data_IF_694418800912
#
_entry.id   IF_694418800912
#
_cell.length_a   1.000
_cell.length_b   1.000
_cell.length_c   1.000
_cell.angle_alpha   90.00
_cell.angle_beta   90.00
_cell.angle_gamma   90.00
#
_symmetry.space_group_name_H-M   'P 1'
#
loop_
_entity.id
_entity.type
_entity.pdbx_description
1 polymer ?
#
# COMPACT_ATOMS: atom_id res chain seq x y z
N UNK A 1 -69.92 24.84 -25.13
CA UNK A 1 -70.09 25.44 -23.70
C UNK A 1 -68.41 24.05 -23.46
N UNK A 2 -67.35 24.79 -23.51
CA UNK A 2 -66.00 24.12 -23.50
C UNK A 2 -65.62 23.43 -22.19
N UNK A 3 -65.25 22.06 -21.91
CA UNK A 3 -64.58 21.65 -20.88
C UNK A 3 -63.40 20.30 -21.31
N UNK A 4 -62.17 21.01 -21.36
CA UNK A 4 -60.94 20.42 -22.11
C UNK A 4 -60.83 19.32 -20.99
N UNK A 5 -60.91 18.12 -21.26
CA UNK A 5 -60.08 16.94 -20.71
C UNK A 5 -58.93 16.22 -21.58
N UNK A 6 -57.50 16.59 -21.46
CA UNK A 6 -56.02 16.26 -21.63
C UNK A 6 -55.40 16.31 -21.13
N UNK A 7 -55.29 16.00 -19.81
CA UNK A 7 -53.96 16.20 -18.52
C UNK A 7 -54.00 15.29 -17.89
N UNK A 8 -54.45 13.73 -18.30
CA UNK A 8 -54.22 12.27 -17.75
C UNK A 8 -52.98 11.82 -17.65
N UNK A 9 -52.89 11.45 -19.12
CA UNK A 9 -51.80 10.41 -20.19
C UNK A 9 -50.19 11.01 -19.79
N UNK A 10 -50.11 12.01 -19.37
CA UNK A 10 -48.44 12.21 -19.90
C UNK A 10 -47.69 12.28 -18.42
N UNK A 11 -48.18 11.84 -17.55
CA UNK A 11 -47.34 11.74 -15.93
C UNK A 11 -46.53 10.64 -15.53
N UNK A 12 -46.75 9.74 -16.30
CA UNK A 12 -46.32 7.97 -15.90
C UNK A 12 -44.97 8.30 -17.32
N UNK A 13 -44.70 8.38 -17.61
CA UNK A 13 -43.52 8.38 -18.89
C UNK A 13 -42.58 9.00 -18.45
N UNK A 14 -42.84 9.88 -17.81
CA UNK A 14 -41.83 11.31 -17.58
C UNK A 14 -40.95 11.12 -15.87
N UNK A 15 -42.12 10.25 -14.93
CA UNK A 15 -41.80 9.63 -14.44
C UNK A 15 -40.90 8.52 -14.39
N UNK A 16 -41.25 8.01 -15.34
CA UNK A 16 -40.12 6.67 -15.96
C UNK A 16 -38.52 6.85 -16.23
N UNK A 17 -39.00 8.02 -17.49
CA UNK A 17 -37.73 8.64 -17.87
C UNK A 17 -36.82 9.34 -16.81
N UNK A 18 -36.93 10.11 -15.43
CA UNK A 18 -36.35 10.50 -14.52
C UNK A 18 -35.75 9.70 -13.89
N UNK A 19 -36.44 8.12 -13.83
CA UNK A 19 -35.57 6.72 -12.96
C UNK A 19 -34.75 5.82 -13.73
N UNK A 20 -34.88 5.95 -15.01
CA UNK A 20 -33.92 5.68 -15.99
C UNK A 20 -32.91 6.43 -15.65
N UNK A 21 -32.72 7.67 -16.03
CA UNK A 21 -31.17 9.14 -16.14
C UNK A 21 -30.86 8.76 -14.58
N UNK A 22 -31.28 8.44 -13.74
CA UNK A 22 -30.74 8.36 -12.05
C UNK A 22 -30.15 7.20 -12.22
N UNK A 23 -30.85 5.79 -12.65
CA UNK A 23 -29.63 4.82 -12.90
C UNK A 23 -28.49 4.40 -13.54
N UNK A 24 -28.69 5.45 -14.76
CA UNK A 24 -27.41 5.69 -15.59
C UNK A 24 -26.61 6.46 -15.06
N UNK A 25 -27.08 7.29 -14.67
CA UNK A 25 -25.84 8.16 -13.38
C UNK A 25 -25.71 7.59 -12.53
N UNK A 26 -26.36 6.71 -11.72
CA UNK A 26 -25.50 6.05 -10.63
C UNK A 26 -24.28 4.61 -11.13
N UNK A 27 -24.66 4.00 -12.34
CA UNK A 27 -24.02 3.27 -13.05
C UNK A 27 -22.96 4.07 -13.41
N UNK A 28 -22.79 5.22 -14.06
CA UNK A 28 -21.66 5.89 -14.54
C UNK A 28 -21.02 6.46 -13.07
N UNK A 29 -21.58 6.77 -12.32
CA UNK A 29 -20.62 6.93 -10.90
C UNK A 29 -19.54 6.13 -10.08
N UNK A 30 -20.73 4.65 -10.32
CA UNK A 30 -20.19 3.11 -10.08
C UNK A 30 -19.01 3.07 -10.15
N UNK A 31 -18.68 3.22 -11.84
CA UNK A 31 -17.99 2.52 -13.29
C UNK A 31 -16.66 3.55 -12.59
N UNK A 32 -16.81 5.30 -12.64
CA UNK A 32 -15.54 6.37 -11.96
C UNK A 32 -15.18 5.93 -10.98
N UNK A 33 -15.62 5.58 -9.71
CA UNK A 33 -15.67 4.88 -8.65
C UNK A 33 -14.69 4.04 -8.38
N UNK A 34 -15.23 3.52 -9.31
CA UNK A 34 -14.17 1.63 -9.35
C UNK A 34 -12.81 2.36 -10.06
N UNK A 35 -12.78 2.86 -11.20
CA UNK A 35 -11.51 3.44 -12.22
C UNK A 35 -10.38 4.02 -10.85
N UNK A 36 -11.44 5.09 -10.30
CA UNK A 36 -10.53 5.88 -9.52
C UNK A 36 -10.25 4.95 -7.83
N UNK A 37 -10.45 4.02 -7.98
CA UNK A 37 -10.18 2.59 -6.75
C UNK A 37 -9.10 2.12 -7.63
N UNK A 38 -8.97 1.97 -8.71
CA UNK A 38 -7.71 1.14 -9.28
C UNK A 38 -6.68 1.46 -9.60
N UNK A 39 -7.35 2.87 -10.04
CA UNK A 39 -6.01 3.97 -10.12
C UNK A 39 -4.71 4.27 -8.80
N UNK A 40 -5.76 4.78 -7.49
CA UNK A 40 -5.24 4.91 -6.01
C UNK A 40 -4.68 3.45 -5.81
N UNK A 41 -5.31 2.57 -6.09
CA UNK A 41 -4.18 1.05 -5.90
C UNK A 41 -2.52 1.06 -6.64
N UNK A 42 -3.25 1.28 -7.59
CA UNK A 42 -1.94 1.23 -8.34
C UNK A 42 -0.92 2.01 -8.23
N UNK A 43 -1.06 3.62 -7.67
CA UNK A 43 -0.10 4.50 -7.32
C UNK A 43 -0.03 3.85 -5.98
N UNK A 44 -0.41 3.30 -5.65
CA UNK A 44 -0.08 3.78 -3.39
C UNK A 44 1.05 2.22 -4.05
N UNK A 45 1.19 1.34 -4.52
CA UNK A 45 1.80 -0.28 -4.83
C UNK A 45 3.55 0.72 -5.52
N UNK A 46 2.80 1.49 -6.61
CA UNK A 46 4.15 2.41 -6.73
C UNK A 46 4.64 3.22 -5.96
N UNK A 47 3.97 3.52 -5.31
CA UNK A 47 4.66 4.27 -4.16
C UNK A 47 5.68 3.23 -3.24
N UNK A 48 4.94 1.94 -2.64
CA UNK A 48 5.39 1.13 -2.16
C UNK A 48 6.89 0.81 -2.70
N UNK A 49 6.64 0.59 -3.69
CA UNK A 49 7.88 0.17 -4.59
C UNK A 49 9.26 0.97 -4.60
N UNK A 50 9.07 2.57 -4.82
CA UNK A 50 10.06 3.24 -4.31
C UNK A 50 10.19 3.42 -3.02
N UNK A 51 9.22 3.19 -1.91
CA UNK A 51 9.80 2.89 -0.69
C UNK A 51 10.82 1.67 -0.19
N UNK A 52 10.44 0.62 -0.72
CA UNK A 52 10.97 -0.52 -0.86
C UNK A 52 12.35 -0.39 -1.47
N UNK A 53 12.61 0.35 -2.48
CA UNK A 53 13.97 0.68 -2.77
C UNK A 53 14.89 1.46 -2.07
N UNK A 54 13.98 2.85 -1.66
CA UNK A 54 14.75 3.30 -0.69
C UNK A 54 15.17 2.90 0.38
N UNK A 55 14.23 1.64 1.32
CA UNK A 55 14.57 1.19 2.38
C UNK A 55 15.98 0.03 1.84
N UNK A 56 16.20 -0.58 0.97
CA UNK A 56 17.35 -1.29 0.17
C UNK A 56 18.74 -0.68 -0.08
N UNK A 57 18.77 1.07 0.18
CA UNK A 57 19.48 2.12 0.33
C UNK A 57 19.98 1.42 1.82
N UNK A 58 19.12 2.03 2.50
CA UNK A 58 19.72 1.99 4.02
C UNK A 58 19.90 0.87 4.51
N UNK A 59 19.45 -0.20 4.04
CA UNK A 59 20.10 -1.59 4.57
C UNK A 59 21.76 -1.66 3.70
N UNK A 60 21.94 -0.99 2.29
CA UNK A 60 23.28 -1.36 1.69
C UNK A 60 24.32 -0.25 2.53
N UNK A 61 23.79 0.71 3.02
CA UNK A 61 24.59 1.48 3.80
C UNK A 61 25.30 0.86 5.16
N UNK A 62 24.14 0.19 5.85
CA UNK A 62 24.86 -0.08 7.22
C UNK A 62 23.90 -0.91 7.83
N UNK A 63 23.53 -2.22 7.05
CA UNK A 63 22.84 -2.90 7.73
C UNK A 63 23.00 -3.35 9.59
N UNK A 64 21.85 -3.79 10.74
CA UNK A 64 21.72 -3.94 12.01
C UNK A 64 21.44 -4.87 12.47
N UNK A 65 21.49 -5.84 13.85
CA UNK A 65 21.09 -6.56 14.68
C UNK A 65 20.71 -6.01 15.54
N UNK A 66 20.10 -6.68 16.43
CA UNK A 66 19.15 -5.86 17.69
C UNK A 66 19.10 -4.81 17.82
N UNK A 67 18.76 -3.85 16.94
CA UNK A 67 18.33 -2.51 16.86
C UNK A 67 17.82 -2.09 15.75
N UNK A 68 17.23 -0.76 15.53
CA UNK A 68 16.63 -0.17 14.52
C UNK A 68 17.21 0.58 13.47
N UNK A 69 17.88 1.38 13.91
CA UNK A 69 18.62 2.38 13.02
C UNK A 69 20.34 2.46 13.96
N UNK A 70 21.44 2.70 12.51
CA UNK A 70 22.65 3.31 13.09
C UNK A 70 23.00 4.97 12.81
N UNK A 71 22.77 5.66 13.66
CA UNK A 71 23.24 6.93 13.65
C UNK A 71 24.44 7.51 13.75
N UNK A 72 25.03 8.57 13.12
CA UNK A 72 26.12 9.42 13.16
C UNK A 72 25.27 10.20 15.05
N UNK A 73 26.40 10.04 16.04
CA UNK A 73 26.10 11.22 17.39
C UNK A 73 27.15 12.49 16.16
N UNK A 74 26.64 13.59 17.45
CA UNK A 74 27.84 14.62 17.42
C UNK A 74 28.93 14.72 17.25
N UNK A 75 29.54 13.67 17.71
CA UNK A 75 30.73 13.55 17.47
C UNK A 75 31.32 12.42 15.98
N UNK A 76 30.54 12.49 15.45
CA UNK A 76 30.55 11.46 14.53
C UNK A 76 30.93 10.10 14.47
N UNK A 77 30.98 9.45 15.45
CA UNK A 77 30.55 8.14 15.99
C UNK A 77 29.46 7.58 15.48
N UNK A 78 29.31 6.22 14.70
CA UNK A 78 28.13 5.30 14.65
C UNK A 78 27.89 4.60 16.54
N UNK A 79 26.54 5.12 16.36
CA UNK A 79 25.51 4.49 17.42
C UNK A 79 24.68 3.59 16.65
N UNK A 80 24.49 2.16 17.30
CA UNK A 80 22.99 1.22 17.23
C UNK A 80 21.88 1.95 18.22
N UNK A 81 20.67 2.28 17.94
CA UNK A 81 19.99 2.38 18.78
C UNK A 81 18.36 1.79 18.65
N UNK A 82 17.89 1.51 19.70
CA UNK A 82 16.56 0.30 19.36
C UNK A 82 14.86 1.63 19.07
N UNK A 83 13.95 1.12 18.53
CA UNK A 83 13.25 2.08 18.64
C UNK A 83 12.51 2.90 19.81
N UNK A 84 12.61 2.58 21.32
CA UNK A 84 12.81 3.75 21.99
C UNK A 84 13.97 4.99 21.86
N UNK A 85 14.58 4.50 21.72
CA UNK A 85 15.89 5.55 21.90
C UNK A 85 15.53 6.57 20.82
N UNK A 86 15.11 5.60 19.61
CA UNK A 86 14.77 6.53 18.46
C UNK A 86 14.38 7.91 18.10
N UNK A 87 13.33 7.95 19.65
CA UNK A 87 12.00 8.87 19.31
C UNK A 87 12.84 10.17 19.64
N UNK A 88 14.19 10.01 20.63
CA UNK A 88 14.40 10.95 21.15
C UNK A 88 15.76 11.72 20.10
N UNK A 89 16.22 10.96 19.56
CA UNK A 89 17.66 11.38 17.90
C UNK A 89 16.91 12.52 17.39
N UNK A 90 16.08 13.39 17.69
CA UNK A 90 15.49 14.77 16.58
C UNK A 90 16.91 14.82 15.50
N UNK A 91 17.20 14.60 14.71
CA UNK A 91 18.05 15.78 13.81
C UNK A 91 19.46 14.74 14.12
N UNK A 92 19.55 13.72 14.21
CA UNK A 92 20.90 12.84 13.98
C UNK A 92 20.79 12.36 12.65
N UNK A 93 21.70 12.05 11.99
CA UNK A 93 21.71 11.35 10.76
C UNK A 93 21.61 9.92 10.65
N UNK A 94 21.45 9.18 9.94
CA UNK A 94 20.56 7.51 10.23
C UNK A 94 21.52 6.87 8.47
N UNK A 95 22.14 6.38 9.07
CA UNK A 95 23.17 6.08 8.34
C UNK A 95 23.36 4.29 7.98
N UNK A 96 22.21 3.94 8.58
CA UNK A 96 21.79 2.30 8.46
C UNK A 96 20.51 2.42 9.38
N UNK A 97 20.12 0.64 9.22
CA UNK A 97 19.41 0.37 10.13
C UNK A 97 19.30 -1.38 9.21
N UNK A 98 17.89 -2.11 10.64
CA UNK A 98 17.46 -2.86 10.74
C UNK A 98 16.83 -3.06 9.21
N UNK A 99 16.25 -4.26 8.93
CA UNK A 99 14.81 -4.41 7.85
C UNK A 99 13.72 -3.39 8.21
N UNK A 100 13.06 -3.41 8.99
CA UNK A 100 11.67 -2.52 9.76
C UNK A 100 12.18 -1.17 9.64
N UNK A 101 13.62 -0.97 10.19
CA UNK A 101 13.78 0.60 10.51
C UNK A 101 14.20 1.17 9.40
N UNK A 102 14.97 0.42 8.20
CA UNK A 102 14.84 0.80 6.75
C UNK A 102 13.55 1.12 6.41
N UNK A 103 12.71 0.38 6.37
CA UNK A 103 11.08 0.64 5.65
C UNK A 103 10.73 1.82 6.45
N UNK A 104 10.84 1.84 7.61
CA UNK A 104 10.19 2.99 8.75
C UNK A 104 10.69 4.48 8.10
N UNK A 105 12.20 4.11 8.16
CA UNK A 105 12.93 5.50 7.95
C UNK A 105 12.63 6.11 6.25
N UNK A 106 12.76 4.92 5.37
CA UNK A 106 12.42 4.94 4.30
C UNK A 106 11.21 6.14 3.80
N UNK A 107 9.97 5.52 4.70
CA UNK A 107 8.98 6.16 4.55
C UNK A 107 8.52 7.64 5.35
N UNK A 108 9.97 7.79 5.63
CA UNK A 108 9.86 9.18 6.66
C UNK A 108 9.90 9.09 8.07
N UNK A 109 10.73 7.91 8.21
CA UNK A 109 10.63 7.83 9.76
C UNK A 109 9.57 7.52 10.97
N UNK A 110 10.14 7.41 11.73
CA UNK A 110 9.24 7.22 13.22
C UNK A 110 7.86 8.05 13.24
N UNK A 111 7.71 9.31 12.86
CA UNK A 111 6.45 10.01 13.20
C UNK A 111 5.63 9.49 11.70
N UNK A 112 5.90 8.62 10.67
CA UNK A 112 5.11 8.37 9.23
C UNK A 112 5.14 6.42 10.03
N UNK A 113 5.87 5.80 10.82
CA UNK A 113 5.55 4.54 11.31
C UNK A 113 4.34 4.32 11.08
N UNK A 114 3.43 4.72 11.58
CA UNK A 114 1.63 4.83 11.70
C UNK A 114 1.09 5.13 10.60
N UNK A 115 1.67 5.52 9.31
CA UNK A 115 0.68 5.64 8.14
C UNK A 115 0.29 4.60 7.08
N UNK A 116 -0.26 5.10 6.12
CA UNK A 116 -0.73 3.36 5.45
C UNK A 116 0.42 2.93 4.40
N UNK A 117 1.33 3.97 3.34
CA UNK A 117 1.91 3.60 3.11
C UNK A 117 3.12 2.66 3.88
N UNK A 118 3.70 2.85 4.55
CA UNK A 118 4.47 1.99 5.42
C UNK A 118 3.62 0.81 6.74
N UNK A 119 2.62 0.86 7.05
CA UNK A 119 2.20 -0.47 7.00
C UNK A 119 1.84 -1.36 6.21
N UNK A 120 1.54 -0.78 5.17
CA UNK A 120 1.24 -1.63 4.15
C UNK A 120 2.46 -1.89 3.20
N UNK A 121 3.22 -1.47 3.20
CA UNK A 121 4.87 -2.38 2.77
C UNK A 121 5.30 -2.54 3.85
N UNK A 122 5.31 -2.51 5.56
CA UNK A 122 5.44 -3.76 6.16
C UNK A 122 5.04 -5.23 5.99
N UNK A 123 3.19 -4.91 5.49
CA UNK A 123 2.35 -6.12 5.41
C UNK A 123 2.94 -6.84 4.21
N UNK A 124 3.09 -6.06 3.13
CA UNK A 124 3.76 -6.90 1.83
C UNK A 124 4.96 -7.55 2.34
N UNK A 125 5.55 -7.01 2.90
CA UNK A 125 7.19 -7.41 3.16
C UNK A 125 6.43 -9.21 4.34
N UNK A 126 5.90 -8.94 5.44
CA UNK A 126 5.61 -9.64 6.30
C UNK A 126 5.16 -11.24 4.90
N UNK A 127 4.17 -10.80 4.41
CA UNK A 127 3.48 -11.83 3.29
C UNK A 127 4.58 -12.37 2.26
N UNK A 128 5.19 -11.47 1.98
CA UNK A 128 6.52 -11.96 1.00
C UNK A 128 7.47 -12.53 1.47
N UNK A 129 7.48 -12.97 3.24
CA UNK A 129 9.03 -13.49 3.87
C UNK A 129 8.20 -14.90 4.38
N UNK A 130 6.32 -15.27 4.59
CA UNK A 130 5.86 -16.12 5.29
C UNK A 130 4.85 -16.20 4.78
N UNK A 131 3.95 -15.79 3.90
CA UNK A 131 3.06 -16.28 2.85
C UNK A 131 3.35 -17.24 2.14
N UNK A 132 2.40 -18.07 1.19
CA UNK A 132 2.71 -18.61 -0.06
C UNK A 132 1.85 -17.72 -1.08
N UNK A 133 2.85 -17.78 -2.43
CA UNK A 133 2.60 -16.87 -3.32
C UNK A 133 0.76 -16.98 -3.93
N UNK A 134 0.32 -17.53 -3.85
CA UNK A 134 -1.36 -17.88 -4.00
C UNK A 134 -2.09 -17.04 -3.16
N UNK A 135 -1.78 -16.96 -1.53
CA UNK A 135 -2.67 -16.26 -0.22
C UNK A 135 -2.43 -15.06 -1.13
N UNK A 136 -3.65 -14.83 -0.58
CA UNK A 136 -3.95 -13.39 -0.71
C UNK A 136 -3.41 -12.17 -0.05
N UNK A 137 -2.62 -10.65 0.08
CA UNK A 137 -2.07 -10.05 0.59
C UNK A 137 -3.71 -9.37 1.36
N UNK A 138 -3.15 -9.45 2.88
CA UNK A 138 -4.04 -8.93 4.06
C UNK A 138 -3.50 -7.42 4.04
N UNK A 139 -3.91 -6.24 3.34
CA UNK A 139 -3.63 -5.10 3.06
C UNK A 139 -3.72 -4.44 4.64
N UNK A 140 -5.17 -4.95 5.46
CA UNK A 140 -5.81 -4.14 6.64
C UNK A 140 -5.61 -5.20 7.73
N UNK A 141 -4.70 -5.55 8.11
CA UNK A 141 -5.09 -6.49 9.40
C UNK A 141 -5.39 -6.20 10.92
N UNK A 142 -6.14 -6.66 11.61
CA UNK A 142 -5.87 -6.48 13.20
C UNK A 142 -4.79 -5.62 13.51
N UNK A 143 -4.76 -4.41 14.30
CA UNK A 143 -3.93 -3.86 14.93
C UNK A 143 -2.81 -5.15 15.98
N UNK A 144 -3.32 -6.04 16.56
CA UNK A 144 -2.54 -7.19 17.61
C UNK A 144 -1.50 -7.81 16.45
N UNK A 145 -2.42 -8.54 14.85
CA UNK A 145 -2.38 -8.88 14.10
C UNK A 145 -0.69 -8.48 13.44
N UNK A 146 -0.92 -6.77 13.12
CA UNK A 146 0.17 -5.94 12.24
C UNK A 146 1.69 -6.17 13.37
N UNK A 147 1.10 -5.68 14.81
CA UNK A 147 2.32 -5.90 15.97
C UNK A 147 2.72 -7.43 16.08
N UNK A 148 2.03 -8.47 15.69
CA UNK A 148 2.89 -9.51 15.50
C UNK A 148 3.46 -10.22 14.58
N UNK A 149 2.92 -9.03 13.20
CA UNK A 149 3.87 -9.40 12.19
C UNK A 149 5.48 -8.60 12.35
N UNK A 150 5.22 -7.38 12.88
CA UNK A 150 6.36 -6.69 12.75
C UNK A 150 7.33 -6.88 13.52
N UNK A 151 6.83 -8.14 14.50
CA UNK A 151 8.03 -8.83 15.47
C UNK A 151 8.40 -9.95 14.58
N UNK A 152 7.81 -10.74 13.93
CA UNK A 152 8.18 -11.84 13.34
C UNK A 152 9.30 -11.33 11.99
N UNK A 153 9.01 -10.09 11.44
CA UNK A 153 10.39 -9.37 11.05
C UNK A 153 11.47 -8.84 11.43
N UNK A 154 11.06 -8.55 12.99
CA UNK A 154 12.01 -8.11 13.65
C UNK A 154 13.09 -9.44 14.00
N UNK A 155 12.46 -10.45 14.36
CA UNK A 155 13.06 -11.82 14.93
C UNK A 155 13.93 -12.51 13.29
N UNK A 156 13.26 -12.65 12.53
CA UNK A 156 13.97 -13.35 10.99
C UNK A 156 14.84 -11.96 10.62
N UNK A 157 14.99 -10.91 11.15
CA UNK A 157 16.45 -9.71 10.87
C UNK A 157 17.44 -9.74 11.89
N UNK A 158 17.12 -10.77 13.27
CA UNK A 158 17.98 -10.10 14.34
C UNK A 158 18.36 -11.93 14.40
N UNK A 159 18.45 -12.79 13.43
CA UNK A 159 18.49 -13.61 13.35
C UNK A 159 20.37 -14.40 13.46
N UNK A 160 20.98 -14.86 14.27
CA UNK A 160 22.50 -14.96 14.31
C UNK A 160 22.96 -15.78 12.92
N UNK A 161 22.59 -16.45 12.36
CA UNK A 161 22.66 -16.38 10.86
C UNK A 161 22.48 -15.37 9.20
N UNK A 162 21.70 -14.14 10.03
CA UNK A 162 21.10 -13.15 9.08
C UNK A 162 22.54 -12.70 8.80
N UNK A 163 22.08 -12.28 7.22
CA UNK A 163 23.37 -11.09 6.50
C UNK A 163 22.42 -9.91 6.40
N UNK A 164 23.21 -9.07 5.64
CA UNK A 164 23.22 -7.98 5.01
C UNK A 164 22.16 -8.48 3.46
N UNK A 165 23.00 -9.02 2.85
CA UNK A 165 22.72 -9.40 1.84
C UNK A 165 21.09 -9.89 1.10
N UNK A 166 20.77 -11.13 2.15
CA UNK A 166 19.59 -11.82 2.57
C UNK A 166 18.54 -10.56 3.18
N UNK A 167 19.03 -10.13 3.54
CA UNK A 167 17.56 -8.54 3.96
C UNK A 167 17.81 -7.95 2.61
N UNK A 168 19.09 -7.50 1.94
CA UNK A 168 18.22 -6.86 0.61
C UNK A 168 17.89 -7.56 -0.67
N UNK A 169 18.38 -8.74 -0.41
CA UNK A 169 17.56 -10.27 -1.24
C UNK A 169 16.48 -9.73 -1.26
N UNK A 170 15.72 -9.78 0.34
CA UNK A 170 14.07 -9.92 0.52
C UNK A 170 13.24 -8.48 0.13
N UNK A 171 13.86 -8.00 0.59
CA UNK A 171 13.91 -6.29 -0.26
C UNK A 171 13.60 -6.61 -1.37
N UNK A 172 14.25 -6.94 -2.17
CA UNK A 172 14.33 -6.80 -3.97
C UNK A 172 13.03 -7.95 -4.09
N UNK A 173 13.08 -8.73 -3.65
CA UNK A 173 11.70 -9.62 -3.61
C UNK A 173 10.00 -9.30 -3.37
N UNK A 174 10.31 -8.50 -2.31
CA UNK A 174 8.93 -7.74 -2.12
C UNK A 174 8.34 -6.76 -3.16
N UNK A 175 9.76 -5.76 -3.52
CA UNK A 175 9.57 -4.93 -4.92
C UNK A 175 8.85 -5.65 -6.17
N UNK A 176 9.34 -6.53 -6.39
CA UNK A 176 8.95 -7.85 -7.16
C UNK A 176 7.26 -8.11 -7.24
N UNK A 177 7.07 -8.36 -5.87
CA UNK A 177 5.42 -8.76 -5.52
C UNK A 177 4.92 -7.63 -5.81
N UNK A 178 5.19 -6.18 -5.31
CA UNK A 178 4.56 -4.79 -5.67
C UNK A 178 4.35 -4.82 -7.05
N UNK A 179 5.08 -4.99 -8.25
CA UNK A 179 5.51 -4.98 -9.55
C UNK A 179 4.08 -6.04 -9.96
N UNK A 180 4.35 -7.17 -9.40
CA UNK A 180 3.41 -8.68 -9.95
C UNK A 180 1.85 -7.92 -9.29
N UNK A 181 2.09 -7.67 -8.22
CA UNK A 181 0.49 -6.86 -8.07
C UNK A 181 -0.33 -5.84 -8.84
N UNK A 182 0.18 -5.04 -9.01
CA UNK A 182 -0.14 -4.21 -10.01
C UNK A 182 -0.01 -4.53 -11.56
N UNK A 183 0.29 -5.10 -11.67
CA UNK A 183 0.06 -5.97 -13.12
C UNK A 183 -1.35 -7.02 -13.02
N UNK A 184 -1.67 -7.57 -11.97
CA UNK A 184 -2.77 -7.88 -11.92
C UNK A 184 -4.01 -7.34 -11.98
N UNK A 185 -3.67 -6.07 -11.04
CA UNK A 185 -4.85 -4.96 -11.22
C UNK A 185 -4.95 -4.36 -12.26
N UNK A 186 -3.73 -3.99 -13.29
CA UNK A 186 -4.37 -3.96 -14.49
C UNK A 186 -4.74 -4.73 -15.00
N UNK A 187 -4.64 -6.19 -15.10
CA UNK A 187 -5.48 -7.13 -16.20
C UNK A 187 -7.07 -7.13 -15.48
N UNK A 188 -7.34 -6.93 -14.21
CA UNK A 188 -8.40 -6.79 -13.76
C UNK A 188 -9.12 -5.46 -14.31
N UNK A 189 -8.36 -4.27 -14.60
CA UNK A 189 -8.99 -3.08 -14.55
C UNK A 189 -9.09 -2.80 -16.11
N UNK A 190 -8.49 -3.62 -17.24
CA UNK A 190 -8.88 -3.80 -18.65
C UNK A 190 -10.06 -4.81 -19.02
N UNK A 191 -10.05 -5.55 -17.85
CA UNK A 191 -10.78 -6.77 -18.31
C UNK A 191 -12.81 -5.87 -17.69
N UNK A 192 -12.68 -5.01 -17.13
CA UNK A 192 -13.87 -4.25 -16.82
C UNK A 192 -14.40 -3.05 -17.16
N UNK A 193 -13.10 -2.36 -18.26
CA UNK A 193 -12.83 -1.06 -19.34
C UNK A 193 -13.87 -1.80 -21.01
N UNK A 194 -13.84 -2.68 -20.74
CA UNK A 194 -14.11 -3.29 -21.96
C UNK A 194 -15.65 -3.08 -22.75
N UNK A 195 -15.76 -2.54 -23.68
CA UNK A 195 -17.02 -1.69 -24.71
C UNK A 195 -18.23 -2.59 -24.44
N UNK A 196 -18.93 -1.47 -23.80
CA UNK A 196 -20.63 -1.94 -24.00
C UNK A 196 -21.26 -1.30 -25.30
N UNK A 197 -20.89 -1.82 -26.58
CA UNK A 197 -20.99 -1.12 -27.64
C UNK A 197 -22.27 -2.29 -28.40
N UNK A 198 -22.87 -3.14 -27.14
CA UNK A 198 -24.23 -3.75 -27.81
C UNK A 198 -25.18 -3.76 -27.07
N UNK A 199 -25.57 -2.25 -27.46
CA UNK A 199 -27.25 -1.94 -27.60
C UNK A 199 -27.44 -0.56 -28.31
N UNK A 200 -26.90 -0.57 -28.97
CA UNK A 200 -27.42 0.15 -30.03
C UNK A 200 -27.71 0.01 -31.59
N UNK A 201 -28.16 -1.52 -31.64
CA UNK A 201 -28.27 -2.23 -32.99
C UNK A 201 -29.91 -2.03 -32.76
#
# INVERSE_FOLDING_TARGET
MTLDATATEARPAHHAKRLLRWRDRRREREILARRDRIGAQMAELRYIQDLIAAAQKVVASGWVRGGWFVVLDGSGRKRTVNAYDARYMNGWPIVGGCLVGAIVHAGGGLAAAEEQPVRRALELTWHTLCGHAEDPIRWCPAPDARAAHVRDLTRWNDDAGRTADEVIALLRSVWQAAAEERTRLRAVGAETGGPSEASLA
#
